data_IF_486017729353
#
_entry.id   IF_486017729353
#
_cell.length_a   1.000
_cell.length_b   1.000
_cell.length_c   1.000
_cell.angle_alpha   90.00
_cell.angle_beta   90.00
_cell.angle_gamma   90.00
#
_symmetry.space_group_name_H-M   'P 1'
#
loop_
_entity.id
_entity.type
_entity.pdbx_description
1 polymer ?
#
# COMPACT_ATOMS: atom_id res chain seq x y z
N UNK A 1 27.98 79.25 28.62
CA UNK A 1 29.04 79.04 27.53
C UNK A 1 29.33 77.51 27.23
N UNK A 2 28.81 76.88 26.66
CA UNK A 2 29.16 76.05 25.56
C UNK A 2 30.09 75.17 25.55
N UNK A 3 30.30 73.92 25.41
CA UNK A 3 29.73 73.29 24.37
C UNK A 3 29.63 71.89 24.18
N UNK A 4 28.39 71.20 23.81
CA UNK A 4 28.41 70.06 22.63
C UNK A 4 29.50 68.61 22.90
N UNK A 5 28.81 67.28 23.62
CA UNK A 5 28.67 66.47 22.43
C UNK A 5 29.51 66.01 21.18
N UNK A 6 30.50 65.31 21.25
CA UNK A 6 30.87 64.54 20.05
C UNK A 6 31.12 62.51 20.60
N UNK A 7 30.11 62.07 20.50
CA UNK A 7 29.88 61.39 19.69
C UNK A 7 30.89 60.03 19.58
N UNK A 8 30.80 58.50 20.61
CA UNK A 8 32.10 57.71 20.04
C UNK A 8 31.07 56.71 20.42
N UNK A 9 30.43 56.20 19.20
CA UNK A 9 29.58 55.18 18.46
C UNK A 9 31.16 54.78 17.75
N UNK A 10 32.03 53.57 18.63
CA UNK A 10 33.04 52.72 18.08
C UNK A 10 32.60 51.64 17.25
N UNK A 11 32.15 51.67 15.83
CA UNK A 11 31.97 50.42 15.59
C UNK A 11 33.27 50.18 14.41
N UNK A 12 33.69 48.49 15.09
CA UNK A 12 34.80 47.77 14.49
C UNK A 12 34.59 47.73 12.89
N UNK A 13 35.52 48.26 12.20
CA UNK A 13 36.05 48.09 10.83
C UNK A 13 35.95 46.13 10.19
N UNK A 14 35.28 45.68 9.59
CA UNK A 14 35.18 44.94 8.47
C UNK A 14 36.96 45.09 8.77
N UNK A 15 37.66 43.65 9.38
CA UNK A 15 38.42 43.43 8.03
C UNK A 15 38.20 41.81 7.51
N UNK A 16 38.51 41.87 6.16
CA UNK A 16 38.12 40.65 5.29
C UNK A 16 39.40 40.04 5.36
N UNK A 17 39.10 38.67 6.02
CA UNK A 17 39.41 37.80 6.30
C UNK A 17 38.83 36.57 5.51
N UNK A 18 38.87 36.73 3.53
CA UNK A 18 38.27 35.41 3.35
C UNK A 18 39.25 34.13 4.02
N UNK A 19 38.00 33.06 5.02
CA UNK A 19 38.46 31.44 4.48
C UNK A 19 38.09 30.69 4.76
N UNK A 20 37.40 29.79 4.03
CA UNK A 20 36.82 28.72 3.39
C UNK A 20 35.55 28.64 4.14
N UNK A 21 34.12 28.75 2.77
CA UNK A 21 34.35 27.65 1.71
C UNK A 21 33.67 26.37 2.39
N UNK A 22 33.40 26.27 3.60
CA UNK A 22 32.66 25.10 3.61
C UNK A 22 30.83 24.81 3.15
N UNK A 23 31.03 25.26 1.83
CA UNK A 23 29.40 24.42 0.82
C UNK A 23 30.12 23.25 0.79
N UNK A 24 30.35 21.97 1.10
CA UNK A 24 29.73 20.84 1.07
C UNK A 24 28.68 20.44 0.40
N UNK A 25 27.87 21.24 -0.89
CA UNK A 25 27.12 20.87 -1.42
C UNK A 25 27.32 20.56 -2.57
N UNK A 26 27.54 19.19 -2.74
CA UNK A 26 28.04 18.46 -4.02
C UNK A 26 27.85 17.29 -4.45
N UNK A 27 28.89 16.45 -3.46
CA UNK A 27 28.84 15.33 -3.42
C UNK A 27 27.56 14.10 -2.96
N UNK A 28 26.84 14.70 -1.78
CA UNK A 28 25.92 13.72 -1.10
C UNK A 28 24.61 13.87 -2.34
N UNK A 29 24.43 14.76 -3.23
CA UNK A 29 22.65 14.82 -4.31
C UNK A 29 22.76 13.55 -5.02
N UNK A 30 24.38 13.45 -5.77
CA UNK A 30 23.94 12.22 -6.24
C UNK A 30 23.27 10.88 -6.40
N UNK A 31 24.17 10.67 -5.21
CA UNK A 31 23.95 9.34 -4.24
C UNK A 31 22.44 8.87 -3.67
N UNK A 32 22.32 10.41 -3.22
CA UNK A 32 20.40 10.37 -2.94
C UNK A 32 19.01 10.36 -3.67
N UNK A 33 19.84 11.25 -5.18
CA UNK A 33 19.03 10.97 -6.47
C UNK A 33 18.91 8.92 -6.90
N UNK A 34 20.16 8.81 -6.90
CA UNK A 34 20.29 7.43 -7.30
C UNK A 34 19.59 6.24 -6.61
N UNK A 35 19.83 6.68 -5.01
CA UNK A 35 19.34 5.83 -4.05
C UNK A 35 17.72 5.64 -3.93
N UNK A 36 17.31 7.16 -4.35
CA UNK A 36 15.73 7.33 -4.48
C UNK A 36 15.26 6.96 -5.63
N UNK A 37 15.78 6.62 -6.64
CA UNK A 37 15.02 6.28 -7.81
C UNK A 37 15.33 5.01 -7.77
N UNK A 38 16.10 4.21 -7.41
CA UNK A 38 15.61 2.38 -7.14
C UNK A 38 14.43 2.21 -6.46
N UNK A 39 14.50 2.96 -5.26
CA UNK A 39 13.36 2.95 -4.43
C UNK A 39 11.92 3.14 -5.24
N UNK A 40 11.69 4.17 -5.20
CA UNK A 40 10.12 4.57 -6.37
C UNK A 40 10.14 3.56 -7.55
N UNK A 41 11.26 2.77 -8.26
CA UNK A 41 10.96 2.03 -9.27
C UNK A 41 10.03 0.63 -8.17
N UNK A 42 10.80 -0.03 -7.32
CA UNK A 42 10.26 -0.76 -6.43
C UNK A 42 8.44 -0.37 -6.13
N UNK A 43 8.19 0.99 -5.42
CA UNK A 43 7.35 1.25 -4.62
C UNK A 43 6.22 0.82 -6.00
N UNK A 44 6.51 1.36 -7.10
CA UNK A 44 5.47 1.34 -8.97
C UNK A 44 5.36 0.08 -8.82
N UNK A 45 6.26 -1.14 -8.50
CA UNK A 45 5.97 -2.44 -8.70
C UNK A 45 5.13 -2.76 -8.25
N UNK A 46 5.14 -2.55 -6.69
CA UNK A 46 3.80 -2.84 -5.31
C UNK A 46 2.92 -2.37 -5.93
N UNK A 47 3.11 -1.01 -6.15
CA UNK A 47 1.61 -0.04 -6.54
C UNK A 47 0.78 -0.70 -7.73
N UNK A 48 1.30 -1.20 -8.67
CA UNK A 48 1.10 -1.99 -10.05
C UNK A 48 0.46 -3.69 -9.59
N UNK A 49 0.64 -3.93 -8.64
CA UNK A 49 0.43 -4.83 -8.12
C UNK A 49 -1.27 -4.71 -7.22
N UNK A 50 -1.03 -3.83 -6.41
CA UNK A 50 -2.43 -3.50 -5.55
C UNK A 50 -3.29 -2.73 -6.65
N UNK A 51 -2.72 -2.17 -7.99
CA UNK A 51 -3.82 -1.46 -8.84
C UNK A 51 -4.61 -3.13 -9.60
N UNK A 52 -3.72 -4.07 -9.41
CA UNK A 52 -4.11 -5.43 -10.41
C UNK A 52 -5.36 -6.07 -9.17
N UNK A 53 -4.62 -6.30 -8.21
CA UNK A 53 -5.90 -6.69 -6.87
C UNK A 53 -6.87 -6.20 -6.92
N UNK A 54 -7.15 -4.25 -7.00
CA UNK A 54 -8.36 -3.61 -7.26
C UNK A 54 -9.04 -4.15 -8.57
N UNK A 55 -8.61 -4.18 -9.46
CA UNK A 55 -8.80 -4.89 -10.91
C UNK A 55 -9.88 -6.22 -10.03
N UNK A 56 -9.04 -7.09 -9.81
CA UNK A 56 -9.54 -8.48 -9.72
C UNK A 56 -10.81 -8.28 -8.35
N UNK A 57 -10.69 -7.56 -7.88
CA UNK A 57 -11.66 -7.43 -6.83
C UNK A 57 -13.24 -6.99 -7.55
N UNK A 58 -13.04 -5.72 -8.47
CA UNK A 58 -14.04 -5.15 -9.00
C UNK A 58 -14.87 -6.38 -10.04
N UNK A 59 -13.69 -7.51 -10.47
CA UNK A 59 -14.30 -8.31 -11.35
C UNK A 59 -15.16 -9.32 -10.69
N UNK A 60 -14.51 -9.59 -9.51
CA UNK A 60 -15.32 -10.78 -8.78
C UNK A 60 -16.64 -10.16 -7.85
N UNK A 61 -16.75 -8.92 -7.41
CA UNK A 61 -18.01 -7.86 -7.09
C UNK A 61 -18.98 -8.01 -8.23
N UNK A 62 -18.55 -7.94 -9.75
CA UNK A 62 -19.10 -7.78 -11.17
C UNK A 62 -19.88 -9.27 -11.25
N UNK A 63 -19.23 -10.23 -10.97
CA UNK A 63 -19.05 -11.75 -11.16
C UNK A 63 -20.24 -11.89 -10.00
N UNK A 64 -20.16 -11.81 -9.01
CA UNK A 64 -20.95 -12.13 -7.80
C UNK A 64 -22.45 -11.55 -8.32
N UNK A 65 -22.94 -9.93 -8.74
CA UNK A 65 -23.68 -9.85 -9.16
C UNK A 65 -24.75 -10.40 -10.65
N UNK A 66 -23.87 -10.72 -11.29
CA UNK A 66 -24.34 -11.66 -12.35
C UNK A 66 -24.93 -12.92 -11.78
N UNK A 67 -24.23 -13.75 -11.07
CA UNK A 67 -24.43 -14.89 -10.60
C UNK A 67 -26.06 -14.29 -9.70
N UNK A 68 -26.40 -13.62 -9.30
CA UNK A 68 -27.38 -13.46 -8.83
C UNK A 68 -28.60 -13.23 -9.77
N UNK A 69 -28.71 -12.94 -11.43
CA UNK A 69 -29.43 -12.67 -12.24
C UNK A 69 -29.98 -13.71 -13.02
N UNK A 70 -28.96 -14.58 -13.00
CA UNK A 70 -28.68 -15.91 -14.19
C UNK A 70 -29.39 -17.18 -13.82
N UNK A 71 -30.40 -17.22 -14.17
CA UNK A 71 -31.09 -18.95 -13.80
C UNK A 71 -30.84 -19.60 -14.40
N UNK A 72 -29.76 -19.84 -15.70
CA UNK A 72 -29.44 -21.12 -16.13
C UNK A 72 -28.40 -21.75 -15.59
N UNK A 73 -29.04 -23.08 -15.18
CA UNK A 73 -27.56 -24.11 -14.60
C UNK A 73 -26.04 -23.58 -15.02
N UNK A 74 -26.15 -24.05 -16.21
CA UNK A 74 -24.79 -23.60 -17.09
C UNK A 74 -23.99 -22.13 -16.99
N UNK A 75 -24.69 -21.13 -16.93
CA UNK A 75 -23.96 -20.17 -16.80
C UNK A 75 -23.63 -20.06 -15.69
N UNK A 76 -25.04 -20.38 -14.51
CA UNK A 76 -24.42 -19.97 -13.36
C UNK A 76 -23.07 -20.76 -12.79
N UNK A 77 -22.96 -22.11 -13.21
CA UNK A 77 -21.59 -22.49 -13.08
C UNK A 77 -20.48 -21.99 -13.29
N UNK A 78 -20.43 -22.13 -15.02
CA UNK A 78 -19.32 -20.92 -15.63
C UNK A 78 -18.90 -19.74 -14.79
N UNK A 79 -19.61 -18.81 -14.03
CA UNK A 79 -20.04 -17.50 -13.37
C UNK A 79 -18.96 -18.20 -12.40
N UNK A 80 -19.11 -18.88 -11.31
CA UNK A 80 -18.44 -19.47 -10.25
C UNK A 80 -17.17 -19.86 -10.43
N UNK A 81 -17.05 -20.56 -11.72
CA UNK A 81 -15.66 -21.32 -11.91
C UNK A 81 -14.60 -19.97 -12.40
N UNK A 82 -15.01 -18.92 -12.77
CA UNK A 82 -14.42 -18.07 -12.82
C UNK A 82 -14.26 -16.69 -11.79
N UNK A 83 -15.38 -16.83 -10.98
CA UNK A 83 -15.49 -16.20 -9.43
C UNK A 83 -14.04 -16.99 -8.86
N UNK A 84 -14.08 -18.11 -9.27
CA UNK A 84 -12.86 -18.92 -8.27
C UNK A 84 -11.14 -18.99 -8.99
N UNK A 85 -10.87 -18.61 -9.91
CA UNK A 85 -9.97 -18.59 -10.84
C UNK A 85 -9.29 -16.77 -10.13
N UNK A 86 -10.57 -16.16 -10.15
CA UNK A 86 -10.65 -14.45 -9.89
C UNK A 86 -10.05 -14.61 -8.44
N UNK A 87 -10.42 -15.59 -7.71
CA UNK A 87 -10.07 -15.64 -6.11
C UNK A 87 -8.99 -15.71 -5.68
N UNK A 88 -8.39 -17.12 -7.12
CA UNK A 88 -7.00 -17.77 -6.91
C UNK A 88 -5.93 -16.62 -7.32
N UNK A 89 -6.06 -16.09 -8.37
CA UNK A 89 -4.86 -15.25 -8.94
C UNK A 89 -4.93 -13.84 -8.19
N UNK A 90 -5.96 -13.75 -7.87
CA UNK A 90 -5.65 -12.20 -6.03
C UNK A 90 -5.20 -12.74 -5.20
N UNK A 91 -4.94 -14.12 -4.86
CA UNK A 91 -4.24 -14.78 -3.62
C UNK A 91 -2.98 -15.00 -4.20
N UNK A 92 -2.50 -15.03 -5.32
CA UNK A 92 -1.27 -15.24 -5.93
C UNK A 92 -0.65 -13.69 -5.92
N UNK A 93 -1.10 -12.79 -6.53
CA UNK A 93 -0.31 -10.92 -6.68
C UNK A 93 -0.60 -10.71 -4.90
N UNK A 94 -1.57 -10.52 -4.30
CA UNK A 94 -1.17 -10.74 -2.88
C UNK A 94 -0.17 -11.53 -1.95
N UNK A 95 -0.11 -12.16 -2.54
CA UNK A 95 1.50 -12.91 -1.74
C UNK A 95 2.30 -11.89 -2.11
N UNK A 96 2.46 -11.98 -4.09
CA UNK A 96 3.75 -11.69 -4.71
C UNK A 96 3.81 -10.06 -3.97
N UNK A 97 2.81 -9.21 -3.75
CA UNK A 97 3.05 -7.73 -3.15
C UNK A 97 3.49 -7.79 -1.64
N UNK A 98 2.94 -8.89 -1.11
CA UNK A 98 3.15 -9.03 0.55
C UNK A 98 4.91 -9.35 0.55
N UNK A 99 5.59 -9.96 -0.62
CA UNK A 99 7.51 -10.46 -0.49
C UNK A 99 7.89 -9.30 -0.86
N UNK A 100 7.20 -8.44 -1.96
CA UNK A 100 8.17 -7.08 -2.43
C UNK A 100 8.12 -6.26 -1.26
N UNK A 101 6.79 -6.26 -0.66
CA UNK A 101 6.82 -4.81 0.43
C UNK A 101 7.64 -6.11 1.95
N UNK A 102 7.86 -6.38 2.23
CA UNK A 102 9.10 -7.29 2.81
C UNK A 102 10.12 -6.94 2.42
N UNK A 103 10.73 -7.10 1.25
CA UNK A 103 11.78 -7.18 0.30
C UNK A 103 11.86 -5.17 0.90
N UNK A 104 11.08 -4.69 0.25
CA UNK A 104 11.30 -3.00 0.40
C UNK A 104 11.48 -2.76 1.81
N UNK A 105 10.50 -3.24 2.99
CA UNK A 105 11.33 -2.85 4.22
C UNK A 105 12.23 -3.22 4.88
N UNK A 106 12.92 -4.34 4.39
CA UNK A 106 14.48 -5.12 4.46
C UNK A 106 15.39 -3.82 3.97
N UNK A 107 15.37 -3.54 2.77
CA UNK A 107 16.03 -2.37 2.00
C UNK A 107 15.50 -1.17 2.83
N UNK A 108 15.22 -0.87 3.13
CA UNK A 108 15.01 0.98 4.09
C UNK A 108 16.09 0.00 5.09
N UNK A 109 15.68 -0.32 5.97
CA UNK A 109 16.51 -0.95 7.42
C UNK A 109 18.49 -0.80 6.69
N UNK A 110 18.41 -1.56 5.51
CA UNK A 110 19.83 -1.37 5.45
C UNK A 110 20.25 0.05 4.69
N UNK A 111 19.29 0.59 3.74
CA UNK A 111 19.69 1.97 3.58
C UNK A 111 20.09 2.73 4.90
N UNK A 112 19.26 2.91 6.21
CA UNK A 112 19.83 3.08 7.03
C UNK A 112 21.07 3.50 7.60
N UNK A 113 21.86 2.83 7.23
CA UNK A 113 23.39 2.18 7.47
C UNK A 113 24.51 3.36 6.22
N UNK A 114 23.82 3.91 5.51
CA UNK A 114 24.24 4.18 4.37
C UNK A 114 24.54 5.91 4.70
N UNK A 115 26.14 6.82 4.46
CA UNK A 115 26.01 7.88 4.82
C UNK A 115 24.73 9.27 4.24
N UNK A 116 24.32 9.49 5.20
CA UNK A 116 23.29 11.02 4.73
C UNK A 116 21.86 9.70 5.13
N UNK A 117 21.65 8.78 4.97
CA UNK A 117 20.40 8.21 4.89
C UNK A 117 20.23 7.56 6.34
N UNK A 118 20.48 7.84 7.52
CA UNK A 118 20.16 7.52 9.04
C UNK A 118 19.00 8.31 9.39
N UNK A 119 19.10 7.36 10.62
CA UNK A 119 17.35 7.61 11.12
C UNK A 119 16.96 9.14 10.97
N UNK A 120 15.75 9.39 10.65
CA UNK A 120 15.28 10.87 10.83
C UNK A 120 15.86 11.70 9.35
N UNK A 121 16.71 11.01 8.78
CA UNK A 121 17.26 11.94 7.25
C UNK A 121 16.01 12.07 6.65
N UNK A 122 15.90 13.24 5.63
CA UNK A 122 14.80 13.67 4.46
C UNK A 122 14.46 11.95 3.56
N UNK A 123 15.74 11.77 3.56
CA UNK A 123 15.69 10.33 2.73
C UNK A 123 15.02 9.08 3.33
N UNK A 124 15.56 9.24 4.89
CA UNK A 124 14.36 8.17 5.66
C UNK A 124 12.85 7.87 5.36
N UNK A 125 12.98 9.76 6.23
CA UNK A 125 11.11 10.11 6.24
C UNK A 125 10.52 9.92 5.19
N UNK A 126 11.07 9.96 3.79
CA UNK A 126 10.42 10.08 2.67
C UNK A 126 10.06 8.28 2.35
N UNK A 127 10.82 7.41 2.49
CA UNK A 127 10.99 6.47 2.23
C UNK A 127 10.23 5.52 3.30
N UNK A 128 9.94 5.86 4.47
CA UNK A 128 9.12 5.36 5.77
C UNK A 128 7.73 5.89 5.35
N UNK A 129 7.21 6.99 4.76
CA UNK A 129 6.15 7.53 4.65
C UNK A 129 5.66 6.96 3.61
N UNK A 130 6.54 7.02 2.40
CA UNK A 130 5.91 6.20 1.10
C UNK A 130 5.48 4.39 1.19
N UNK A 131 6.44 4.06 2.11
CA UNK A 131 6.10 2.91 2.58
C UNK A 131 5.11 2.14 3.04
N UNK A 132 5.03 3.16 4.31
CA UNK A 132 3.60 3.21 5.23
C UNK A 132 2.55 3.40 4.30
N UNK A 133 2.32 4.19 3.56
CA UNK A 133 1.54 3.99 2.31
C UNK A 133 1.00 3.23 1.91
N UNK A 134 2.14 2.49 1.02
CA UNK A 134 2.15 0.79 0.14
C UNK A 134 0.97 0.07 0.84
N UNK A 135 1.46 0.08 2.37
CA UNK A 135 1.95 -1.22 3.33
C UNK A 135 0.10 -0.95 3.53
N UNK A 136 -0.36 0.58 3.98
CA UNK A 136 -1.80 0.29 4.33
C UNK A 136 -2.45 0.03 2.83
N UNK A 137 -1.95 0.57 1.87
CA UNK A 137 -3.22 0.31 0.53
C UNK A 137 -3.20 -1.33 0.48
N UNK A 138 -2.52 -2.09 0.43
CA UNK A 138 -2.02 -3.34 0.48
C UNK A 138 -2.74 -3.68 1.22
N UNK A 139 -2.98 -3.53 2.70
CA UNK A 139 -3.84 -3.88 3.66
C UNK A 139 -5.36 -3.77 3.46
N UNK A 140 -5.65 -2.59 3.07
CA UNK A 140 -6.91 -2.06 2.64
C UNK A 140 -7.45 -3.10 1.50
N UNK A 141 -7.14 -3.67 0.42
CA UNK A 141 -7.18 -4.43 -0.76
C UNK A 141 -7.45 -5.63 -0.08
N UNK A 142 -6.67 -6.34 1.05
CA UNK A 142 -6.71 -7.58 1.24
C UNK A 142 -7.76 -7.67 2.19
N UNK A 143 -8.30 -7.01 2.91
CA UNK A 143 -9.23 -6.79 3.94
C UNK A 143 -10.69 -6.46 3.12
N UNK A 144 -11.09 -6.04 1.86
CA UNK A 144 -11.75 -5.67 0.86
C UNK A 144 -12.46 -7.43 0.52
N UNK A 145 -11.16 -8.06 0.10
CA UNK A 145 -11.36 -9.41 -0.25
C UNK A 145 -11.90 -10.14 0.62
N UNK A 146 -11.23 -10.45 1.71
CA UNK A 146 -11.66 -11.06 2.89
C UNK A 146 -12.88 -10.74 2.95
N UNK A 147 -13.86 -9.45 3.13
CA UNK A 147 -14.81 -8.82 3.44
C UNK A 147 -15.79 -9.59 2.51
N UNK A 148 -15.45 -9.38 1.12
CA UNK A 148 -16.64 -10.11 -0.39
C UNK A 148 -16.25 -11.29 -0.27
N UNK A 149 -14.94 -12.24 0.07
CA UNK A 149 -15.23 -13.63 -0.04
C UNK A 149 -16.25 -14.30 1.26
N UNK A 150 -16.19 -13.26 2.59
CA UNK A 150 -17.35 -13.75 3.64
C UNK A 150 -18.56 -13.60 2.95
N UNK A 151 -18.85 -12.26 2.50
CA UNK A 151 -20.58 -11.62 2.08
C UNK A 151 -20.61 -12.81 0.86
N UNK A 152 -19.65 -13.28 0.34
CA UNK A 152 -20.45 -14.29 -1.08
C UNK A 152 -20.62 -15.49 -0.51
N UNK A 153 -19.82 -16.52 0.82
CA UNK A 153 -19.96 -17.47 1.17
C UNK A 153 -21.50 -17.57 1.68
N UNK A 154 -21.55 -16.62 2.63
CA UNK A 154 -22.92 -16.28 3.76
C UNK A 154 -23.86 -16.11 2.44
N UNK A 155 -24.07 -15.21 1.55
CA UNK A 155 -25.00 -15.27 0.64
C UNK A 155 -25.30 -16.78 -0.11
N UNK A 156 -24.52 -17.45 -0.57
CA UNK A 156 -24.60 -18.91 -1.01
C UNK A 156 -25.13 -19.58 0.16
N UNK A 157 -24.68 -19.78 1.43
CA UNK A 157 -25.36 -20.63 1.90
C UNK A 157 -27.14 -20.21 2.55
N UNK A 158 -27.92 -18.87 2.47
CA UNK A 158 -28.65 -18.48 2.46
C UNK A 158 -29.52 -19.14 1.27
N UNK A 159 -28.78 -18.88 0.21
CA UNK A 159 -29.66 -19.56 -1.00
C UNK A 159 -29.81 -21.23 -1.02
N UNK A 160 -28.95 -21.89 -0.63
CA UNK A 160 -29.01 -23.17 -0.10
C UNK A 160 -29.99 -23.30 0.61
N UNK A 161 -29.84 -22.65 1.72
CA UNK A 161 -30.75 -23.16 2.31
C UNK A 161 -32.27 -23.13 2.38
N UNK A 162 -32.57 -21.66 1.74
CA UNK A 162 -34.12 -21.42 1.31
C UNK A 162 -34.26 -22.36 0.22
N UNK A 163 -33.39 -23.17 -0.89
CA UNK A 163 -33.73 -24.15 -1.54
C UNK A 163 -34.13 -25.16 -1.19
N UNK A 164 -33.12 -25.79 -0.46
CA UNK A 164 -33.14 -26.82 0.60
C UNK A 164 -34.77 -27.06 1.44
N UNK A 165 -35.19 -25.30 2.09
CA UNK A 165 -36.25 -25.45 2.91
C UNK A 165 -37.51 -25.72 1.52
N UNK A 166 -37.46 -24.96 0.66
CA UNK A 166 -38.62 -25.28 -0.38
C UNK A 166 -38.43 -26.35 -0.83
N UNK A 167 -37.65 -27.14 -1.10
CA UNK A 167 -37.46 -28.40 -2.08
C UNK A 167 -37.64 -29.94 -1.02
N UNK A 168 -37.40 -29.71 0.51
CA UNK A 168 -37.65 -30.46 1.40
C UNK A 168 -39.18 -30.43 2.50
N UNK A 169 -39.46 -28.94 2.64
CA UNK A 169 -40.87 -29.43 3.15
C UNK A 169 -40.59 -29.04 4.37
N UNK A 170 -39.56 -29.46 5.41
CA UNK A 170 -39.73 -29.64 6.83
C UNK A 170 -38.02 -29.75 6.96
N UNK A 171 -38.43 -28.81 8.25
CA UNK A 171 -36.79 -29.55 9.26
C UNK A 171 -36.31 -30.72 9.29
N UNK A 172 -35.41 -31.17 9.22
CA UNK A 172 -34.98 -31.90 10.40
C UNK A 172 -34.82 -31.62 11.60
N UNK A 173 -35.88 -31.73 12.27
CA UNK A 173 -35.80 -31.39 13.61
C UNK A 173 -33.95 -32.09 14.00
N UNK A 174 -33.55 -31.15 14.86
CA UNK A 174 -32.46 -31.38 16.06
C UNK A 174 -33.01 -32.81 16.79
N UNK A 175 -32.97 -33.08 16.11
CA UNK A 175 -33.40 -35.04 17.25
C UNK A 175 -33.09 -36.27 16.60
N UNK A 176 -31.77 -36.73 16.17
CA UNK A 176 -31.85 -38.06 16.03
C UNK A 176 -30.46 -38.56 16.27
N UNK A 177 -29.95 -38.65 17.46
CA UNK A 177 -29.25 -39.83 17.76
C UNK A 177 -29.87 -41.06 17.82
#
# INVERSE_FOLDING_TARGET
>A
LSNIIQDSFELPRRDSSRDEGDVEMGMHQIDASDNLKGFFKKVDEIESLIANLTSLLTKLQTANKESKSVTKASAMKAIKQKMEKDVDEARKIARMAKTKLDELEDDNLSNKQKPGCGKGSAVDQLREHTTGAVKNNLKEQIDDFQVLGESIRQEYREVVERRVFTVIGNHPDEQTI
#
